data_IF_552613596605
#
_entry.id   IF_552613596605
#
_cell.length_a   1.000
_cell.length_b   1.000
_cell.length_c   1.000
_cell.angle_alpha   90.00
_cell.angle_beta   90.00
_cell.angle_gamma   90.00
#
_symmetry.space_group_name_H-M   'P 1'
#
loop_
_entity.id
_entity.type
_entity.pdbx_description
1 polymer ?
#
# COMPACT_ATOMS: atom_id res chain seq x y z
N UNK A 1 -23.18 1.56 -25.25
CA UNK A 1 -22.74 1.90 -23.99
C UNK A 1 -21.19 1.35 -23.95
N UNK A 2 -19.89 2.89 -24.55
CA UNK A 2 -18.46 2.61 -24.65
C UNK A 2 -18.41 2.41 -23.32
N UNK A 3 -17.25 1.41 -23.16
CA UNK A 3 -16.22 0.72 -21.82
C UNK A 3 -15.36 2.43 -22.33
N UNK A 4 -15.51 2.39 -20.81
CA UNK A 4 -14.39 3.75 -20.14
C UNK A 4 -13.39 2.91 -20.09
N UNK A 5 -11.97 2.82 -20.64
CA UNK A 5 -10.74 2.02 -20.05
C UNK A 5 -10.63 2.42 -18.99
N UNK A 6 -10.12 2.17 -18.00
CA UNK A 6 -9.15 2.24 -16.74
C UNK A 6 -8.08 2.48 -17.45
N UNK A 7 -8.17 3.98 -16.72
CA UNK A 7 -6.35 4.82 -16.89
C UNK A 7 -5.35 4.37 -16.86
N UNK A 8 -4.65 2.67 -17.33
CA UNK A 8 -3.96 2.33 -17.29
C UNK A 8 -2.94 3.17 -17.52
N UNK A 9 -2.34 3.60 -16.08
CA UNK A 9 -0.66 4.78 -16.72
C UNK A 9 0.21 4.11 -17.54
N UNK A 10 0.51 3.67 -18.23
CA UNK A 10 1.50 2.88 -19.33
C UNK A 10 2.11 4.08 -20.19
N UNK A 11 3.13 4.99 -19.03
CA UNK A 11 4.01 5.73 -19.87
C UNK A 11 5.09 4.89 -19.98
N UNK A 12 5.54 4.82 -21.32
CA UNK A 12 6.62 4.56 -22.28
C UNK A 12 8.03 4.94 -21.20
N UNK A 13 8.49 4.30 -20.42
CA UNK A 13 10.17 4.40 -20.70
C UNK A 13 10.46 3.00 -21.11
N UNK A 14 10.59 2.70 -22.24
CA UNK A 14 11.93 1.80 -22.91
C UNK A 14 12.55 2.80 -23.50
N UNK A 15 14.10 2.58 -23.66
CA UNK A 15 15.26 3.17 -24.12
C UNK A 15 15.66 4.13 -24.20
N UNK A 16 16.35 4.31 -22.90
CA UNK A 16 17.63 5.04 -23.31
C UNK A 16 18.44 5.65 -21.73
N UNK A 17 19.52 4.73 -21.75
CA UNK A 17 20.34 4.69 -20.64
C UNK A 17 21.53 4.01 -20.97
N UNK A 18 22.56 5.46 -21.23
CA UNK A 18 23.93 4.86 -20.93
C UNK A 18 24.73 5.80 -19.39
N UNK A 19 25.55 5.60 -19.03
CA UNK A 19 25.46 6.19 -17.35
C UNK A 19 26.91 7.47 -18.36
N UNK A 20 27.26 8.12 -17.85
CA UNK A 20 28.27 8.99 -17.72
C UNK A 20 28.37 9.65 -16.17
N UNK A 21 29.11 9.81 -14.83
CA UNK A 21 29.97 10.28 -14.51
C UNK A 21 29.01 11.21 -12.95
N UNK A 22 29.06 10.71 -12.23
CA UNK A 22 28.39 10.93 -10.79
C UNK A 22 28.93 12.76 -10.35
N UNK A 23 28.02 13.60 -9.75
CA UNK A 23 28.14 14.21 -8.76
C UNK A 23 27.09 14.64 -7.49
N UNK A 24 27.28 14.63 -6.27
CA UNK A 24 26.53 14.58 -5.22
C UNK A 24 25.17 15.32 -4.70
N UNK A 25 23.88 14.65 -4.68
CA UNK A 25 22.94 15.28 -4.25
C UNK A 25 22.33 14.95 -2.65
N UNK A 26 22.13 15.55 -1.87
CA UNK A 26 21.92 15.05 -0.23
C UNK A 26 21.63 13.56 0.29
N UNK A 27 21.56 13.11 1.58
CA UNK A 27 21.40 11.74 2.19
C UNK A 27 19.92 11.88 2.32
N UNK A 28 19.38 10.92 1.43
CA UNK A 28 18.06 9.96 1.47
C UNK A 28 18.44 8.97 2.59
N UNK A 29 19.05 8.95 3.53
CA UNK A 29 19.21 7.61 4.44
C UNK A 29 18.36 7.02 5.17
N UNK A 30 17.40 7.44 5.81
CA UNK A 30 16.21 6.74 6.88
C UNK A 30 15.24 6.05 5.71
N UNK A 31 14.90 6.05 4.30
CA UNK A 31 13.91 4.67 4.34
C UNK A 31 14.63 3.71 3.86
N UNK A 32 14.19 2.69 4.32
CA UNK A 32 14.47 1.31 3.97
C UNK A 32 14.27 1.14 2.34
N UNK A 33 15.16 0.66 1.76
CA UNK A 33 15.63 0.62 0.66
C UNK A 33 15.20 -0.37 -0.19
N UNK A 34 14.77 -1.29 1.03
CA UNK A 34 14.38 -2.98 0.58
C UNK A 34 12.95 -3.18 1.52
N UNK A 35 11.73 -3.12 1.03
CA UNK A 35 10.34 -3.04 1.86
C UNK A 35 9.83 -4.42 1.12
N UNK A 36 8.93 -4.69 1.82
CA UNK A 36 7.94 -5.37 1.64
C UNK A 36 6.38 -4.29 2.07
N UNK A 37 5.99 -4.29 1.00
CA UNK A 37 4.43 -3.19 1.69
C UNK A 37 3.28 -4.38 1.52
N UNK A 38 2.62 -4.38 2.20
CA UNK A 38 1.58 -5.25 3.01
C UNK A 38 0.44 -4.10 2.84
N UNK A 39 -0.54 -4.21 1.88
CA UNK A 39 -1.77 -3.38 1.68
C UNK A 39 -2.64 -3.97 2.64
N UNK A 40 -3.30 -2.39 3.43
CA UNK A 40 -4.49 -2.37 4.29
C UNK A 40 -5.45 -3.90 3.77
N UNK A 41 -5.50 -4.55 4.82
CA UNK A 41 -6.26 -5.61 4.71
C UNK A 41 -6.79 -5.77 6.77
N UNK A 42 -7.85 -6.41 6.45
CA UNK A 42 -9.00 -7.20 7.66
C UNK A 42 -9.02 -8.69 7.56
N UNK A 43 -8.97 -9.09 9.15
CA UNK A 43 -9.44 -10.80 9.10
C UNK A 43 -10.65 -10.98 9.68
N UNK A 44 -11.12 -11.69 9.65
CA UNK A 44 -12.45 -12.35 9.43
C UNK A 44 -12.46 -13.59 10.30
N UNK A 45 -13.10 -13.94 11.03
CA UNK A 45 -13.36 -15.78 11.60
C UNK A 45 -13.78 -16.42 10.74
N UNK A 46 -13.12 -17.62 10.54
CA UNK A 46 -13.68 -18.73 9.53
C UNK A 46 -13.26 -20.42 10.44
N UNK A 47 -14.17 -21.09 11.05
CA UNK A 47 -14.33 -21.87 11.94
C UNK A 47 -13.15 -21.91 13.13
N UNK A 48 -12.17 -22.13 12.91
CA UNK A 48 -11.11 -22.10 14.39
C UNK A 48 -10.16 -20.71 14.10
N UNK A 49 -10.31 -20.53 12.55
CA UNK A 49 -8.40 -19.79 12.86
C UNK A 49 -9.36 -18.49 11.88
N UNK A 50 -8.64 -17.41 12.16
CA UNK A 50 -9.11 -15.90 11.41
C UNK A 50 -8.47 -16.18 9.85
N UNK A 51 -8.91 -15.58 8.89
CA UNK A 51 -8.57 -15.50 7.44
C UNK A 51 -8.65 -14.37 7.32
N UNK A 52 -7.53 -13.92 6.73
CA UNK A 52 -6.96 -12.65 6.31
C UNK A 52 -6.62 -12.71 5.00
N UNK A 53 -7.46 -12.04 3.89
CA UNK A 53 -7.08 -11.59 2.93
C UNK A 53 -5.36 -10.89 2.05
N UNK A 54 -4.76 -11.59 1.59
CA UNK A 54 -3.63 -10.84 2.02
C UNK A 54 -3.03 -10.24 0.28
N UNK A 55 -2.85 -9.16 0.15
CA UNK A 55 -2.28 -8.19 -0.71
C UNK A 55 -0.66 -8.05 -0.43
N UNK A 56 0.66 -7.85 -1.13
CA UNK A 56 1.50 -8.15 -0.42
C UNK A 56 2.67 -7.45 -1.65
N UNK A 57 3.55 -6.76 -1.32
CA UNK A 57 4.51 -6.40 -2.74
C UNK A 57 5.60 -6.05 -2.05
N UNK A 58 6.79 -6.83 -2.48
CA UNK A 58 8.00 -6.76 -2.60
C UNK A 58 8.77 -5.66 -3.30
N UNK A 59 9.30 -4.60 -2.67
CA UNK A 59 9.83 -3.87 -3.68
C UNK A 59 10.89 -3.19 -3.02
N UNK A 60 11.76 -2.38 -4.35
CA UNK A 60 13.40 -2.00 -4.13
C UNK A 60 13.45 -0.33 -4.32
N UNK A 61 13.14 0.66 -3.98
CA UNK A 61 12.95 1.69 -3.70
C UNK A 61 14.56 2.24 -4.87
N UNK A 62 14.24 2.80 -5.92
CA UNK A 62 15.51 3.12 -6.80
C UNK A 62 16.19 4.66 -6.30
N UNK A 63 17.45 4.52 -6.70
CA UNK A 63 17.88 6.06 -6.36
C UNK A 63 17.98 6.57 -7.26
N UNK A 64 17.30 7.85 -7.39
CA UNK A 64 16.78 8.75 -8.41
C UNK A 64 18.07 8.86 -9.06
N UNK A 65 17.94 8.42 -10.75
CA UNK A 65 19.23 8.94 -11.50
C UNK A 65 18.91 10.46 -11.87
N UNK A 66 20.07 11.49 -12.21
CA UNK A 66 19.72 12.22 -12.55
C UNK A 66 19.46 12.91 -13.99
N UNK A 67 18.91 11.72 -14.99
CA UNK A 67 18.32 11.83 -16.04
C UNK A 67 17.32 11.89 -16.18
N UNK A 68 16.28 11.30 -14.65
CA UNK A 68 14.73 11.75 -13.82
C UNK A 68 14.61 12.88 -13.85
N UNK A 69 15.88 13.73 -13.32
CA UNK A 69 15.37 14.87 -12.58
C UNK A 69 15.94 16.01 -13.92
N UNK A 70 16.59 15.51 -14.83
CA UNK A 70 16.90 16.52 -15.91
C UNK A 70 15.13 16.65 -16.66
N UNK A 71 14.57 15.32 -16.95
CA UNK A 71 13.42 14.96 -17.64
C UNK A 71 12.08 15.63 -16.45
N UNK A 72 12.67 15.96 -15.43
CA UNK A 72 11.41 16.70 -14.02
C UNK A 72 11.75 18.14 -14.43
N UNK A 73 13.01 18.74 -14.72
CA UNK A 73 12.98 19.90 -14.94
C UNK A 73 12.36 20.65 -15.79
N UNK A 74 12.09 20.13 -17.05
CA UNK A 74 11.42 19.95 -18.16
C UNK A 74 10.33 20.25 -18.14
N UNK A 75 9.26 19.46 -17.48
CA UNK A 75 8.26 19.26 -16.99
C UNK A 75 7.96 20.28 -16.31
N UNK A 76 8.72 20.58 -15.11
CA UNK A 76 8.39 21.68 -14.16
C UNK A 76 8.44 23.22 -14.28
N UNK A 77 8.68 23.79 -15.09
CA UNK A 77 9.09 25.15 -15.50
C UNK A 77 7.72 25.75 -14.77
N UNK A 78 6.51 25.14 -14.75
CA UNK A 78 5.26 26.05 -14.53
C UNK A 78 4.97 25.17 -12.73
N UNK A 79 5.88 24.86 -12.38
CA UNK A 79 5.60 24.44 -10.93
C UNK A 79 6.16 24.87 -9.82
N UNK A 80 5.91 25.00 -8.36
CA UNK A 80 6.55 25.18 -7.30
C UNK A 80 7.13 24.24 -6.76
N UNK A 81 8.50 24.19 -6.35
CA UNK A 81 9.56 23.63 -5.75
C UNK A 81 8.78 22.50 -4.62
N UNK A 82 7.82 22.74 -3.72
CA UNK A 82 7.14 21.85 -3.10
C UNK A 82 6.16 20.96 -3.69
N UNK A 83 5.73 21.52 -4.71
CA UNK A 83 4.89 20.71 -5.82
C UNK A 83 5.55 19.48 -6.42
N UNK A 84 6.40 20.05 -6.88
CA UNK A 84 7.52 18.68 -7.13
C UNK A 84 8.41 17.70 -6.46
N UNK A 85 8.59 18.20 -4.56
CA UNK A 85 8.70 17.39 -3.62
C UNK A 85 7.61 16.46 -3.50
N UNK A 86 6.36 17.01 -3.78
CA UNK A 86 5.10 15.94 -3.61
C UNK A 86 4.71 14.70 -4.77
N UNK A 87 5.56 15.13 -6.18
CA UNK A 87 5.51 14.52 -7.08
C UNK A 87 6.44 13.55 -7.17
N UNK A 88 7.64 13.80 -6.94
CA UNK A 88 8.87 13.05 -5.91
C UNK A 88 8.13 12.18 -5.47
N UNK A 89 7.88 12.94 -3.92
CA UNK A 89 7.59 11.84 -3.35
C UNK A 89 6.68 10.63 -3.18
N UNK A 90 5.25 10.80 -4.76
CA UNK A 90 5.02 9.80 -4.94
C UNK A 90 5.10 9.00 -5.91
N UNK A 91 5.42 9.33 -6.94
CA UNK A 91 6.31 8.40 -8.06
C UNK A 91 7.35 7.42 -6.94
N UNK A 92 7.88 7.56 -6.46
CA UNK A 92 8.99 6.83 -5.86
C UNK A 92 8.58 5.44 -5.56
N UNK A 93 7.31 5.01 -5.55
CA UNK A 93 6.73 3.79 -5.35
C UNK A 93 6.61 3.37 -6.62
N UNK A 94 5.60 4.30 -7.54
CA UNK A 94 5.36 3.98 -9.07
C UNK A 94 6.84 3.54 -9.68
N UNK A 95 8.04 4.10 -9.58
CA UNK A 95 9.17 3.62 -10.26
C UNK A 95 10.15 2.29 -9.28
N UNK A 96 9.40 2.01 -8.33
CA UNK A 96 10.32 1.12 -7.34
C UNK A 96 10.55 -0.14 -8.07
N UNK A 97 11.64 -0.97 -7.98
CA UNK A 97 11.90 -2.28 -8.34
C UNK A 97 11.69 -3.30 -7.90
N UNK A 98 10.55 -3.98 -8.66
CA UNK A 98 9.77 -4.71 -8.25
C UNK A 98 10.45 -6.33 -8.09
N UNK A 99 10.49 -7.53 -6.95
CA UNK A 99 11.20 -8.36 -6.52
C UNK A 99 10.48 -9.34 -6.88
N UNK A 100 10.61 -10.14 -8.18
CA UNK A 100 10.21 -11.55 -8.53
C UNK A 100 10.84 -12.94 -7.59
N UNK A 101 9.50 -13.80 -7.58
CA UNK A 101 10.21 -15.09 -7.10
C UNK A 101 10.66 -15.34 -5.90
N UNK A 102 10.44 -13.93 -4.94
CA UNK A 102 10.20 -13.98 -3.49
C UNK A 102 9.48 -14.81 -2.47
N UNK A 103 9.88 -15.78 -1.37
CA UNK A 103 8.81 -15.94 -0.54
C UNK A 103 8.74 -14.87 0.54
N UNK A 104 7.78 -14.68 0.83
CA UNK A 104 7.44 -13.86 2.24
C UNK A 104 7.09 -14.51 3.27
N UNK A 105 7.28 -14.35 4.55
CA UNK A 105 7.04 -15.14 6.19
C UNK A 105 6.62 -13.99 7.15
N UNK A 106 5.54 -14.48 7.75
CA UNK A 106 5.25 -13.53 8.85
C UNK A 106 5.44 -13.94 10.06
N UNK A 107 5.62 -12.83 10.91
CA UNK A 107 5.26 -12.86 12.46
C UNK A 107 4.59 -12.30 13.21
N UNK A 108 3.96 -12.06 14.34
CA UNK A 108 3.45 -11.99 15.09
C UNK A 108 3.93 -11.36 16.14
N UNK A 109 4.53 -10.18 16.09
CA UNK A 109 5.36 -9.50 17.09
C UNK A 109 5.30 -10.17 18.80
N UNK A 110 3.91 -9.68 19.23
CA UNK A 110 3.03 -9.75 20.24
C UNK A 110 3.05 -11.41 20.65
N UNK A 111 3.18 -12.62 19.91
CA UNK A 111 3.15 -13.96 19.86
C UNK A 111 4.75 -14.37 20.79
N UNK A 112 5.18 -15.17 19.30
CA UNK A 112 6.28 -15.85 19.29
C UNK A 112 7.30 -15.65 18.01
N UNK A 113 8.68 -15.33 18.09
CA UNK A 113 9.27 -14.93 17.16
C UNK A 113 9.41 -16.63 16.30
N UNK A 114 9.32 -17.76 16.97
CA UNK A 114 9.44 -19.39 16.38
C UNK A 114 8.47 -19.48 15.17
N UNK A 115 7.27 -18.75 15.71
CA UNK A 115 5.86 -18.74 14.69
C UNK A 115 5.64 -18.43 13.46
N UNK A 116 6.11 -18.44 12.68
CA UNK A 116 6.58 -18.55 11.06
C UNK A 116 4.89 -18.67 10.27
N UNK A 117 4.29 -17.71 9.96
CA UNK A 117 3.00 -17.82 8.91
C UNK A 117 3.66 -17.40 7.35
N UNK A 118 2.55 -18.19 6.71
CA UNK A 118 3.05 -17.74 5.12
C UNK A 118 1.57 -17.70 4.47
N UNK A 119 1.45 -17.22 3.44
CA UNK A 119 0.32 -16.55 2.23
C UNK A 119 0.02 -18.06 1.97
N UNK A 120 -1.31 -18.52 1.87
CA UNK A 120 -1.54 -19.88 1.20
C UNK A 120 -2.55 -19.31 -0.13
N UNK A 121 -2.75 -19.44 -1.12
CA UNK A 121 -3.30 -19.53 -2.68
C UNK A 121 -4.54 -20.39 -2.35
N UNK A 122 -5.24 -20.76 -3.26
CA UNK A 122 -6.35 -21.65 -3.31
C UNK A 122 -5.88 -22.88 -3.73
N UNK A 123 -4.91 -23.19 -3.56
CA UNK A 123 -4.07 -24.45 -3.94
C UNK A 123 -4.18 -25.04 -2.62
N UNK A 124 -3.68 -24.09 -1.51
CA UNK A 124 -2.98 -24.36 0.14
C UNK A 124 -1.41 -24.44 -0.18
N UNK A 125 -1.18 -23.90 -1.70
CA UNK A 125 0.35 -23.80 -1.55
C UNK A 125 1.08 -22.43 -1.40
N UNK A 126 2.22 -22.19 -0.68
CA UNK A 126 2.76 -21.23 -0.43
C UNK A 126 3.06 -19.95 -1.70
N UNK A 127 2.38 -19.36 -2.28
CA UNK A 127 2.90 -18.69 -3.31
C UNK A 127 4.41 -18.06 -3.10
N UNK A 128 5.13 -17.75 -4.36
CA UNK A 128 6.04 -16.66 -4.82
C UNK A 128 5.44 -15.36 -4.87
N UNK A 129 6.25 -14.31 -4.90
CA UNK A 129 5.82 -12.79 -5.97
C UNK A 129 5.88 -13.17 -7.21
N UNK A 130 5.22 -12.42 -8.17
CA UNK A 130 4.94 -13.02 -9.18
C UNK A 130 5.86 -11.71 -10.40
N UNK A 131 5.83 -11.71 -11.67
CA UNK A 131 6.78 -10.45 -11.98
C UNK A 131 6.68 -9.05 -11.70
N UNK A 132 5.91 -8.74 -11.29
CA UNK A 132 4.97 -7.69 -10.66
C UNK A 132 5.32 -7.22 -8.63
N UNK A 133 6.12 -8.50 -8.45
CA UNK A 133 6.64 -8.63 -7.20
C UNK A 133 5.35 -8.60 -6.21
N UNK A 134 4.48 -9.23 -6.50
CA UNK A 134 2.95 -9.36 -5.97
C UNK A 134 3.16 -11.09 -5.33
N UNK A 135 2.40 -11.20 -3.92
CA UNK A 135 1.56 -12.00 -3.77
C UNK A 135 0.29 -11.41 -3.62
N UNK A 136 -0.53 -12.68 -3.69
CA UNK A 136 -1.90 -12.44 -3.19
C UNK A 136 -2.71 -13.89 -2.91
N UNK A 137 -3.15 -14.02 -1.65
CA UNK A 137 -3.79 -15.51 -0.80
C UNK A 137 -4.59 -15.16 0.15
N UNK A 138 -4.31 -15.89 1.42
CA UNK A 138 -4.67 -15.53 2.74
C UNK A 138 -3.77 -15.75 3.22
N UNK A 139 -3.69 -15.18 4.14
CA UNK A 139 -3.15 -15.45 6.15
C UNK A 139 -3.68 -16.23 7.08
N UNK A 140 -3.75 -17.70 7.53
CA UNK A 140 -4.44 -17.95 8.26
C UNK A 140 -4.21 -18.61 9.51
N UNK A 141 -4.91 -17.72 10.76
CA UNK A 141 -3.80 -17.81 11.82
C UNK A 141 -4.98 -18.67 13.04
N UNK A 142 -4.58 -19.11 14.19
CA UNK A 142 -5.46 -19.61 14.76
C UNK A 142 -5.94 -18.84 15.71
N UNK A 143 -7.27 -18.97 15.80
CA UNK A 143 -8.36 -17.88 17.19
C UNK A 143 -7.63 -18.41 18.49
N UNK A 144 -6.98 -19.35 18.92
CA UNK A 144 -6.36 -19.44 20.40
C UNK A 144 -4.98 -18.34 19.89
N UNK A 145 -4.50 -18.54 19.20
CA UNK A 145 -3.24 -17.57 19.01
C UNK A 145 -3.53 -16.24 19.04
N UNK A 146 -4.52 -15.68 18.47
CA UNK A 146 -5.12 -14.06 18.69
C UNK A 146 -5.51 -14.32 19.83
N UNK A 147 -6.34 -14.86 20.46
CA UNK A 147 -7.00 -15.08 22.06
C UNK A 147 -5.53 -15.02 22.68
N UNK A 148 -4.61 -15.57 23.00
CA UNK A 148 -3.27 -15.55 23.76
C UNK A 148 -3.11 -13.68 23.73
N UNK A 149 -2.72 -13.79 22.28
CA UNK A 149 -2.10 -12.09 22.09
C UNK A 149 -3.46 -10.90 22.78
N UNK A 150 -4.68 -10.94 22.60
CA UNK A 150 -5.53 -10.03 22.85
C UNK A 150 -6.73 -10.53 24.16
N UNK A 151 -6.55 -11.43 24.84
CA UNK A 151 -7.28 -11.83 26.34
C UNK A 151 -7.56 -11.00 26.86
N UNK A 152 -7.09 -9.78 26.76
CA UNK A 152 -7.47 -8.16 27.87
C UNK A 152 -8.25 -7.04 27.35
N UNK A 153 -8.55 -7.15 26.21
CA UNK A 153 -8.72 -5.87 25.71
C UNK A 153 -10.81 -6.59 24.80
N UNK A 154 -11.61 -5.71 25.49
CA UNK A 154 -13.02 -5.48 25.41
C UNK A 154 -12.72 -4.60 23.28
N UNK A 155 -13.43 -5.55 22.61
CA UNK A 155 -14.60 -4.73 21.61
C UNK A 155 -14.69 -2.85 21.12
N UNK A 156 -13.33 -2.56 20.82
CA UNK A 156 -13.53 -1.45 19.62
C UNK A 156 -11.91 -1.96 18.73
N UNK A 157 -11.96 -2.52 17.93
CA UNK A 157 -10.66 -2.40 16.93
C UNK A 157 -9.71 -3.47 16.97
N UNK A 158 -9.40 -4.83 17.39
CA UNK A 158 -8.30 -5.58 17.39
C UNK A 158 -7.64 -5.15 16.62
N UNK A 159 -6.62 -4.15 16.24
CA UNK A 159 -5.69 -4.40 15.14
C UNK A 159 -4.35 -5.04 15.64
N UNK A 160 -4.13 -5.90 14.73
CA UNK A 160 -3.12 -7.09 15.05
C UNK A 160 -1.91 -6.68 14.04
N UNK A 161 -0.59 -6.18 14.87
CA UNK A 161 0.79 -5.96 14.29
C UNK A 161 1.31 -7.47 13.77
N UNK A 162 2.09 -6.95 12.28
CA UNK A 162 2.53 -7.92 11.54
C UNK A 162 3.86 -7.73 11.19
N UNK A 163 5.21 -8.57 10.92
CA UNK A 163 5.89 -8.17 10.22
C UNK A 163 5.97 -8.99 9.41
N UNK A 164 6.75 -8.81 7.73
CA UNK A 164 6.58 -9.85 7.14
C UNK A 164 8.31 -9.55 6.84
N UNK A 165 9.23 -10.46 6.19
CA UNK A 165 10.02 -11.00 6.09
C UNK A 165 10.71 -11.75 4.61
N UNK A 166 11.61 -11.61 3.81
CA UNK A 166 12.40 -12.14 2.77
C UNK A 166 13.38 -11.78 2.56
N UNK A 167 14.41 -11.95 3.59
CA UNK A 167 15.80 -12.19 3.31
C UNK A 167 16.41 -10.50 3.88
N UNK A 168 16.26 -9.38 3.14
CA UNK A 168 16.90 -8.38 3.49
C UNK A 168 15.39 -7.25 3.58
N UNK A 169 14.74 -7.80 2.90
CA UNK A 169 13.56 -7.40 2.86
C UNK A 169 12.45 -7.53 3.77
N UNK A 170 11.59 -6.21 4.60
CA UNK A 170 11.06 -6.17 5.64
C UNK A 170 10.20 -5.50 5.70
N UNK A 171 8.93 -5.04 6.70
CA UNK A 171 7.82 -4.44 6.29
C UNK A 171 6.94 -4.99 7.30
N UNK A 172 6.13 -3.65 8.26
CA UNK A 172 5.10 -3.70 9.30
C UNK A 172 4.31 -3.27 8.98
N UNK A 173 2.95 -3.84 9.75
CA UNK A 173 1.42 -3.64 9.20
C UNK A 173 0.67 -3.80 10.08
N UNK A 174 -0.39 -3.37 10.04
CA UNK A 174 -1.80 -3.27 11.41
C UNK A 174 -2.87 -3.98 10.64
N UNK A 175 -3.40 -5.32 10.77
CA UNK A 175 -4.81 -6.05 9.93
C UNK A 175 -5.35 -5.98 11.38
N UNK A 176 -6.74 -5.34 10.95
CA UNK A 176 -7.57 -4.81 11.48
C UNK A 176 -8.84 -6.25 11.52
N UNK A 177 -8.70 -6.97 12.70
CA UNK A 177 -9.63 -7.91 13.09
C UNK A 177 -11.42 -7.14 13.32
N UNK A 178 -12.11 -7.85 12.29
CA UNK A 178 -13.20 -7.86 12.19
C UNK A 178 -13.94 -8.88 13.37
N UNK A 179 -15.14 -8.11 13.76
CA UNK A 179 -16.07 -9.41 14.66
C UNK A 179 -16.92 -10.23 13.81
N UNK A 180 -17.92 -11.11 13.96
CA UNK A 180 -18.17 -11.65 13.28
C UNK A 180 -19.97 -10.76 12.96
N UNK A 181 -20.32 -10.23 13.87
CA UNK A 181 -21.19 -8.51 13.98
C UNK A 181 -20.69 -7.36 14.55
N UNK A 182 -21.70 -6.62 13.79
CA UNK A 182 -21.47 -5.50 13.64
C UNK A 182 -21.51 -4.73 12.70
N UNK A 183 -21.58 -3.06 13.00
CA UNK A 183 -21.57 -2.55 11.35
C UNK A 183 -20.49 -2.17 10.57
N UNK A 184 -20.51 -2.07 9.42
CA UNK A 184 -19.71 -2.53 8.37
C UNK A 184 -20.07 -1.08 7.54
N UNK A 185 -19.06 -0.06 7.11
CA UNK A 185 -19.20 0.57 6.05
C UNK A 185 -18.10 0.86 4.89
N UNK A 186 -18.44 0.45 3.86
CA UNK A 186 -17.78 0.53 3.06
C UNK A 186 -17.50 1.88 2.04
N UNK A 187 -16.61 2.68 2.20
CA UNK A 187 -16.40 4.22 1.87
C UNK A 187 -15.23 3.95 0.27
N UNK A 188 -15.92 4.49 -0.62
CA UNK A 188 -15.08 5.03 -1.65
C UNK A 188 -13.94 6.37 -0.96
N UNK A 189 -12.69 6.14 -1.33
CA UNK A 189 -11.39 7.74 -1.58
C UNK A 189 -11.97 8.56 -2.16
N UNK A 190 -11.71 8.54 -3.42
CA UNK A 190 -12.00 9.74 -4.02
C UNK A 190 -12.64 10.28 -4.91
N UNK A 191 -13.18 11.53 -4.43
CA UNK A 191 -14.03 12.66 -4.39
C UNK A 191 -14.87 11.68 -3.19
N UNK A 192 -15.47 11.38 -2.61
CA UNK A 192 -15.78 10.94 -0.90
C UNK A 192 -15.05 11.54 0.46
N UNK A 193 -14.05 11.21 0.53
CA UNK A 193 -13.05 11.18 1.40
C UNK A 193 -11.76 11.99 1.43
N UNK A 194 -11.95 12.09 -0.26
CA UNK A 194 -10.31 12.91 -0.66
C UNK A 194 -10.69 13.76 -2.01
N UNK A 195 -10.57 15.10 -2.22
CA UNK A 195 -10.91 15.55 -3.14
C UNK A 195 -9.96 15.48 -4.53
N UNK A 196 -9.98 15.08 -5.28
CA UNK A 196 -9.37 14.64 -6.45
C UNK A 196 -10.05 14.51 -7.80
N UNK A 197 -11.16 14.97 -8.25
CA UNK A 197 -12.04 16.05 -9.14
C UNK A 197 -12.21 14.96 -10.39
N UNK A 198 -12.35 13.40 -10.16
CA UNK A 198 -11.94 12.56 -11.37
C UNK A 198 -13.13 12.74 -12.14
N UNK A 199 -14.21 13.20 -12.10
CA UNK A 199 -15.17 14.16 -13.38
C UNK A 199 -14.46 15.27 -14.28
N UNK A 200 -13.91 15.76 -13.63
CA UNK A 200 -13.03 17.28 -14.07
C UNK A 200 -11.80 16.79 -15.43
N UNK A 201 -11.71 15.30 -15.30
CA UNK A 201 -11.05 14.51 -16.54
C UNK A 201 -9.34 14.06 -15.93
N UNK A 202 -8.60 13.02 -17.04
CA UNK A 202 -7.58 12.71 -16.61
C UNK A 202 -6.39 13.66 -15.63
N UNK A 203 -6.26 14.83 -17.08
CA UNK A 203 -5.47 16.21 -16.52
C UNK A 203 -5.46 15.99 -15.55
N UNK A 204 -6.85 16.69 -14.73
CA UNK A 204 -6.96 17.16 -13.52
C UNK A 204 -6.63 16.23 -12.22
N UNK A 205 -7.19 14.96 -12.58
CA UNK A 205 -6.68 14.06 -11.87
C UNK A 205 -5.10 13.64 -11.34
N UNK A 206 -4.59 13.28 -12.73
CA UNK A 206 -3.07 13.52 -12.62
C UNK A 206 -2.77 15.03 -11.79
N UNK A 207 -2.95 15.94 -11.89
CA UNK A 207 -2.35 17.29 -11.29
C UNK A 207 -2.25 17.15 -9.52
N UNK A 208 -4.18 17.03 -9.47
CA UNK A 208 -4.81 16.83 -7.74
C UNK A 208 -3.73 15.34 -7.03
N UNK A 209 -3.43 14.58 -8.24
CA UNK A 209 -2.98 13.24 -7.27
C UNK A 209 -1.40 13.24 -7.09
N UNK A 210 -0.69 13.47 -8.27
CA UNK A 210 0.84 14.10 -8.11
C UNK A 210 1.21 15.45 -7.94
N UNK A 211 0.75 16.13 -8.19
CA UNK A 211 1.48 17.49 -7.82
C UNK A 211 0.74 18.38 -6.71
N UNK A 212 -0.22 18.08 -6.30
CA UNK A 212 -1.20 19.02 -4.58
C UNK A 212 -1.14 17.97 -3.77
N UNK A 213 -1.24 18.82 -2.43
CA UNK A 213 -1.45 17.99 -1.13
C UNK A 213 -3.04 17.48 -1.39
N UNK A 214 -3.07 16.34 -0.31
CA UNK A 214 -4.55 16.06 -0.40
C UNK A 214 -5.16 16.57 -0.10
N UNK A 215 -6.96 17.25 -0.36
CA UNK A 215 -7.45 17.87 0.34
C UNK A 215 -8.64 16.97 1.02
N UNK A 216 -8.73 17.39 2.17
CA UNK A 216 -9.98 16.24 2.66
C UNK A 216 -11.27 17.16 2.48
N UNK A 217 -12.10 16.13 2.10
CA UNK A 217 -13.59 16.25 1.31
C UNK A 217 -14.30 17.04 2.86
N UNK A 218 -14.54 17.93 2.78
CA UNK A 218 -15.45 18.79 4.08
C UNK A 218 -16.37 17.33 4.55
N UNK A 219 -16.75 17.81 5.93
CA UNK A 219 -17.42 17.25 6.70
C UNK A 219 -17.50 15.81 6.92
N UNK A 220 -16.69 14.94 6.00
CA UNK A 220 -17.11 13.68 5.69
C UNK A 220 -15.88 13.04 7.65
N UNK A 221 -15.22 13.35 7.42
CA UNK A 221 -14.45 12.97 8.47
C UNK A 221 -15.37 13.08 10.08
N UNK A 222 -15.67 14.65 10.23
CA UNK A 222 -16.81 14.75 11.32
C UNK A 222 -17.89 13.72 11.10
N UNK A 223 -18.47 13.47 9.80
CA UNK A 223 -19.67 12.28 9.77
C UNK A 223 -19.63 10.91 10.25
N UNK A 224 -18.31 10.89 10.04
CA UNK A 224 -17.32 9.40 9.98
C UNK A 224 -17.21 9.01 11.45
N UNK A 225 -16.94 10.10 12.19
CA UNK A 225 -16.31 9.87 13.29
C UNK A 225 -17.75 10.10 14.31
N UNK A 226 -19.20 10.22 13.76
CA UNK A 226 -20.24 9.88 14.52
C UNK A 226 -20.65 8.65 14.64
N UNK A 227 -19.86 7.48 13.83
CA UNK A 227 -20.27 6.28 13.47
C UNK A 227 -19.02 5.08 14.61
N UNK A 228 -18.75 5.19 15.57
CA UNK A 228 -18.02 4.85 16.90
C UNK A 228 -17.98 3.49 16.33
N UNK A 229 -19.14 2.63 16.40
CA UNK A 229 -19.11 1.55 16.75
C UNK A 229 -18.82 0.67 15.07
N UNK A 230 -18.84 1.73 13.51
CA UNK A 230 -18.66 0.93 12.72
C UNK A 230 -17.33 0.65 12.03
N UNK A 231 -16.91 -0.37 11.47
CA UNK A 231 -15.71 -1.02 10.93
C UNK A 231 -15.55 0.04 9.78
N UNK A 232 -14.64 0.59 9.60
CA UNK A 232 -14.43 1.57 7.90
C UNK A 232 -14.06 -0.07 7.16
N UNK A 233 -14.04 0.41 5.50
CA UNK A 233 -12.92 -0.51 4.95
C UNK A 233 -13.09 0.98 3.63
N UNK A 234 -12.00 1.33 3.25
CA UNK A 234 -11.91 2.07 2.48
C UNK A 234 -11.54 1.19 0.80
N UNK A 235 -12.20 1.93 -0.15
CA UNK A 235 -11.87 1.45 -1.68
C UNK A 235 -11.42 2.47 -2.09
N UNK A 236 -10.40 2.71 -3.65
CA UNK A 236 -9.68 3.83 -4.09
C UNK A 236 -9.52 3.06 -5.42
N UNK A 237 -10.17 4.05 -6.44
CA UNK A 237 -9.01 3.79 -8.23
C UNK A 237 -7.99 3.83 -8.29
N UNK A 238 -7.49 4.39 -7.17
CA UNK A 238 -5.88 5.17 -7.15
C UNK A 238 -5.30 4.25 -8.01
N UNK A 239 -3.68 4.28 -8.00
CA UNK A 239 -2.53 3.36 -8.42
C UNK A 239 -2.10 2.79 -7.04
N UNK A 240 -1.99 1.73 -7.09
CA UNK A 240 -2.21 0.47 -5.50
C UNK A 240 -0.86 1.04 -5.35
N UNK A 241 0.18 1.61 -5.44
CA UNK A 241 2.06 2.03 -5.40
C UNK A 241 1.48 3.51 -4.81
N UNK A 242 0.61 4.01 -4.28
CA UNK A 242 0.34 5.43 -3.87
C UNK A 242 -0.47 5.30 -1.99
N UNK A 243 -0.49 3.88 -1.58
CA UNK A 243 -0.69 2.84 -0.45
C UNK A 243 0.35 2.41 0.06
#
# INVERSE_FOLDING_TARGET
MKFVPLLVLFFVIDGLFHPADATSIHSEEDVPRRQITIYNTYGYIDGDEWVIPMRVWVNKKRRWLQGFVTWMTDLTNDYKDYQIDIFRSRLRDIVADSKSRRTVSFRLPDYSDEHIFRIIDPEGESPRTDRNGLIRGELRIPVSIIDEIFDDIPNRGKWLEIEAYSGRYTGTSYIQLIPPEGISVISDIDDTVKITEIPAGGRVVVHNTFFKEYVAAPIMADMYAEWEDATFHYVSGSPWQLF
#
